data_IF_729177412100
#
_entry.id   IF_729177412100
#
_cell.length_a   1.000
_cell.length_b   1.000
_cell.length_c   1.000
_cell.angle_alpha   90.00
_cell.angle_beta   90.00
_cell.angle_gamma   90.00
#
_symmetry.space_group_name_H-M   'P 1'
#
loop_
_entity.id
_entity.type
_entity.pdbx_description
1 polymer ?
#
# COMPACT_ATOMS: atom_id res chain seq x y z
N UNK A 1 -3.61 -35.68 -1.61
CA UNK A 1 -3.81 -36.38 -2.99
C UNK A 1 -4.58 -35.88 -3.64
N UNK A 2 -4.25 -34.99 -4.78
CA UNK A 2 -4.86 -34.65 -5.99
C UNK A 2 -5.29 -35.80 -7.01
N UNK A 3 -6.80 -35.65 -7.07
CA UNK A 3 -7.09 -37.04 -8.15
C UNK A 3 -6.41 -36.79 -9.58
N UNK A 4 -5.85 -35.85 -10.10
CA UNK A 4 -5.10 -35.26 -10.57
C UNK A 4 -3.60 -36.39 -10.20
N UNK A 5 -3.09 -36.23 -9.53
CA UNK A 5 -1.77 -37.37 -9.25
C UNK A 5 -2.25 -38.45 -8.87
N UNK A 6 -2.84 -38.41 -8.64
CA UNK A 6 -3.59 -40.71 -8.56
C UNK A 6 -3.46 -40.56 -10.53
N UNK A 7 -3.74 -40.00 -11.35
CA UNK A 7 -3.74 -40.15 -12.88
C UNK A 7 -2.62 -40.20 -13.00
N UNK A 8 -1.85 -40.43 -12.64
CA UNK A 8 -0.69 -41.05 -13.10
C UNK A 8 -0.10 -42.27 -12.99
N UNK A 9 -0.70 -43.20 -11.69
CA UNK A 9 -0.48 -44.76 -11.83
C UNK A 9 -1.19 -45.04 -13.10
N UNK A 10 -0.60 -46.20 -13.79
CA UNK A 10 -0.98 -46.72 -15.06
C UNK A 10 -2.28 -47.61 -14.81
N UNK A 11 -2.27 -47.63 -13.08
CA UNK A 11 -4.08 -48.41 -13.24
C UNK A 11 -5.35 -47.85 -13.07
N UNK A 12 -4.60 -46.42 -13.03
CA UNK A 12 -5.89 -45.39 -13.44
C UNK A 12 -6.14 -44.38 -14.77
N UNK A 13 -5.52 -45.51 -15.61
CA UNK A 13 -6.15 -45.26 -17.01
C UNK A 13 -7.35 -44.46 -17.41
N UNK A 14 -7.91 -43.05 -17.88
CA UNK A 14 -9.03 -42.94 -18.13
C UNK A 14 -9.85 -42.08 -17.56
N UNK A 15 -8.67 -41.87 -15.95
CA UNK A 15 -8.92 -41.32 -14.91
C UNK A 15 -9.73 -39.79 -15.13
N UNK A 16 -8.44 -39.06 -16.11
CA UNK A 16 -8.64 -37.42 -16.71
C UNK A 16 -10.08 -37.29 -17.71
N UNK A 17 -10.27 -38.54 -18.63
CA UNK A 17 -11.69 -38.37 -18.94
C UNK A 17 -12.80 -38.75 -18.08
N UNK A 18 -12.67 -39.19 -17.56
CA UNK A 18 -13.85 -39.24 -16.13
C UNK A 18 -14.15 -37.79 -15.58
N UNK A 19 -12.45 -36.98 -14.98
CA UNK A 19 -12.72 -35.85 -14.38
C UNK A 19 -13.06 -34.97 -15.24
N UNK A 20 -12.88 -34.84 -16.72
CA UNK A 20 -13.23 -33.86 -17.72
C UNK A 20 -14.61 -33.75 -17.93
N UNK A 21 -15.53 -35.17 -17.38
CA UNK A 21 -16.74 -35.20 -17.63
C UNK A 21 -17.20 -34.58 -16.22
N UNK A 22 -16.84 -34.76 -15.33
CA UNK A 22 -17.46 -34.70 -13.81
C UNK A 22 -17.82 -32.85 -13.84
N UNK A 23 -16.36 -32.77 -13.76
CA UNK A 23 -15.68 -31.25 -13.60
C UNK A 23 -16.13 -30.07 -14.56
N UNK A 24 -16.09 -30.99 -15.92
CA UNK A 24 -16.83 -29.98 -16.57
C UNK A 24 -15.22 -29.36 -17.35
N UNK A 25 -14.58 -29.65 -16.84
CA UNK A 25 -12.88 -28.93 -17.52
C UNK A 25 -12.10 -29.34 -18.39
N UNK A 26 -11.96 -28.54 -19.42
CA UNK A 26 -11.61 -29.36 -20.79
C UNK A 26 -10.14 -30.24 -20.57
N UNK A 27 -10.53 -31.51 -21.35
CA UNK A 27 -9.24 -32.89 -21.41
C UNK A 27 -7.79 -31.90 -21.10
N UNK A 28 -7.51 -31.44 -22.28
CA UNK A 28 -6.46 -30.85 -22.35
C UNK A 28 -6.00 -29.35 -21.61
N UNK A 29 -6.60 -29.38 -20.55
CA UNK A 29 -6.16 -28.40 -18.93
C UNK A 29 -5.83 -29.58 -18.28
N UNK A 30 -6.50 -30.55 -18.25
CA UNK A 30 -6.19 -31.51 -16.99
C UNK A 30 -5.14 -32.33 -17.59
N UNK A 31 -4.55 -32.82 -19.01
CA UNK A 31 -3.25 -33.06 -19.17
C UNK A 31 -2.34 -32.06 -18.95
N UNK A 32 -2.57 -30.98 -18.67
CA UNK A 32 -1.59 -30.04 -18.76
C UNK A 32 -0.86 -30.16 -17.27
N UNK A 33 -2.18 -29.85 -16.56
CA UNK A 33 -2.33 -29.95 -14.81
C UNK A 33 -1.18 -31.49 -14.54
N UNK A 34 -1.63 -32.37 -15.08
CA UNK A 34 -0.72 -33.62 -14.81
C UNK A 34 0.60 -33.67 -15.15
N UNK A 35 1.06 -32.71 -16.43
CA UNK A 35 2.45 -32.47 -16.68
C UNK A 35 2.94 -31.82 -15.86
N UNK A 36 2.22 -30.50 -14.88
CA UNK A 36 3.27 -30.22 -14.62
C UNK A 36 2.81 -30.48 -13.08
N UNK A 37 2.13 -31.72 -12.46
CA UNK A 37 2.99 -32.26 -11.12
C UNK A 37 3.69 -33.57 -11.61
N UNK A 38 4.19 -33.55 -12.91
CA UNK A 38 5.07 -34.65 -13.05
C UNK A 38 6.51 -33.99 -12.99
N UNK A 39 6.45 -32.56 -13.03
CA UNK A 39 7.46 -31.72 -13.14
C UNK A 39 7.40 -31.07 -11.78
N UNK A 40 7.15 -30.89 -11.13
CA UNK A 40 6.46 -30.12 -9.92
C UNK A 40 5.97 -30.75 -8.82
N UNK A 41 5.82 -31.41 -7.67
CA UNK A 41 5.02 -32.33 -7.17
C UNK A 41 4.60 -31.81 -6.17
N UNK A 42 4.61 -30.35 -6.03
CA UNK A 42 3.91 -29.51 -5.29
C UNK A 42 3.37 -27.95 -6.12
N UNK A 43 3.25 -28.53 -7.39
CA UNK A 43 2.52 -27.56 -8.28
C UNK A 43 1.19 -27.22 -7.86
N UNK A 44 0.05 -26.37 -7.71
CA UNK A 44 -0.68 -25.80 -7.52
C UNK A 44 -1.38 -25.30 -8.92
N UNK A 45 -2.76 -26.00 -9.08
CA UNK A 45 -3.11 -24.90 -10.29
C UNK A 45 -4.29 -24.48 -9.99
N UNK A 46 -4.28 -23.85 -8.75
CA UNK A 46 -5.05 -22.34 -8.23
C UNK A 46 -4.00 -21.20 -8.51
N UNK A 47 -2.63 -21.59 -7.75
CA UNK A 47 -1.55 -20.70 -7.73
C UNK A 47 -0.87 -20.26 -9.36
N UNK A 48 -1.03 -21.14 -10.01
CA UNK A 48 -0.63 -20.99 -11.99
C UNK A 48 -1.65 -20.15 -12.40
N UNK A 49 -2.78 -20.52 -11.79
CA UNK A 49 -3.75 -19.24 -12.73
C UNK A 49 -4.12 -17.57 -11.96
N UNK A 50 -3.60 -17.72 -10.76
CA UNK A 50 -3.18 -16.36 -10.62
C UNK A 50 -1.77 -15.97 -10.83
N UNK A 51 -0.94 -16.38 -11.35
CA UNK A 51 0.12 -16.00 -12.28
C UNK A 51 0.03 -15.40 -13.34
N UNK A 52 -0.65 -16.12 -14.45
CA UNK A 52 -0.88 -15.54 -15.63
C UNK A 52 -2.23 -14.10 -15.65
N UNK A 53 -2.61 -14.05 -14.70
CA UNK A 53 -3.31 -12.65 -14.45
C UNK A 53 -2.09 -11.34 -14.65
N UNK A 54 -1.17 -11.57 -14.25
CA UNK A 54 0.00 -10.65 -13.72
C UNK A 54 0.60 -9.94 -14.85
N UNK A 55 0.45 -8.72 -14.97
CA UNK A 55 1.21 -7.68 -15.73
C UNK A 55 2.41 -6.97 -16.06
N UNK A 56 2.69 -6.79 -14.34
CA UNK A 56 4.51 -6.48 -14.02
C UNK A 56 4.99 -8.15 -13.56
N UNK A 57 6.05 -8.21 -13.92
CA UNK A 57 6.96 -9.38 -13.04
C UNK A 57 6.84 -8.71 -11.30
N UNK A 58 7.12 -9.97 -11.06
CA UNK A 58 7.53 -9.62 -9.58
C UNK A 58 8.77 -8.59 -8.81
N UNK A 59 9.54 -8.84 -9.43
CA UNK A 59 10.45 -8.21 -9.71
C UNK A 59 10.36 -6.65 -9.90
N UNK A 60 9.64 -6.45 -10.96
CA UNK A 60 9.07 -5.04 -11.44
C UNK A 60 8.11 -3.93 -10.64
N UNK A 61 7.46 -5.37 -9.87
CA UNK A 61 6.54 -4.50 -9.04
C UNK A 61 6.73 -4.19 -7.55
N UNK A 62 8.28 -4.18 -7.38
CA UNK A 62 9.06 -4.68 -6.34
C UNK A 62 10.28 -4.01 -6.28
N UNK A 63 10.55 -3.37 -7.50
CA UNK A 63 11.21 -2.06 -7.94
C UNK A 63 10.67 -0.90 -7.94
N UNK A 64 9.12 -1.11 -8.05
CA UNK A 64 7.96 0.21 -8.15
C UNK A 64 7.62 0.30 -7.02
N UNK A 65 7.43 -0.56 -6.39
CA UNK A 65 6.96 -0.40 -4.74
C UNK A 65 8.23 0.36 -4.20
N UNK A 66 9.56 -0.30 -3.93
CA UNK A 66 10.27 0.47 -3.53
C UNK A 66 10.81 1.73 -3.47
N UNK A 67 10.76 2.26 -5.32
CA UNK A 67 10.85 3.36 -5.71
C UNK A 67 9.51 4.26 -4.80
N UNK A 68 8.90 4.18 -4.63
CA UNK A 68 7.50 4.40 -4.05
C UNK A 68 7.47 4.64 -2.45
N UNK A 69 8.19 3.71 -1.90
CA UNK A 69 8.53 3.83 -0.49
C UNK A 69 9.51 4.91 -0.13
N UNK A 70 10.73 4.72 -1.18
CA UNK A 70 11.69 6.04 -0.80
C UNK A 70 11.12 7.14 -1.00
N UNK A 71 11.36 7.15 -2.38
CA UNK A 71 10.56 8.60 -2.98
C UNK A 71 9.48 9.74 -2.27
N UNK A 72 8.88 8.75 -1.75
CA UNK A 72 7.55 9.53 -1.62
C UNK A 72 7.47 9.37 0.13
N UNK A 73 7.13 8.18 0.41
CA UNK A 73 6.38 7.28 1.40
C UNK A 73 7.41 7.84 2.89
N UNK A 74 8.80 7.67 2.76
CA UNK A 74 9.76 7.75 3.87
C UNK A 74 10.20 9.63 3.35
N UNK A 75 10.10 10.10 2.71
CA UNK A 75 10.19 11.45 2.42
C UNK A 75 8.75 12.47 3.10
N UNK A 76 7.75 11.64 3.43
CA UNK A 76 6.59 12.10 3.89
C UNK A 76 6.01 13.17 2.85
N UNK A 77 6.24 12.54 1.59
CA UNK A 77 5.28 13.12 0.64
C UNK A 77 4.12 12.50 0.19
N UNK A 78 2.62 13.11 -0.13
CA UNK A 78 1.47 13.08 -0.50
C UNK A 78 1.45 11.95 -1.64
N UNK A 79 1.21 10.97 -1.64
CA UNK A 79 0.98 10.28 -2.70
C UNK A 79 0.22 9.12 -2.70
N UNK A 80 -1.01 9.55 -3.58
CA UNK A 80 -1.89 8.73 -3.99
C UNK A 80 -2.13 8.07 -5.15
N UNK A 81 -3.15 7.31 -5.07
CA UNK A 81 -3.81 6.19 -6.53
C UNK A 81 -3.45 6.73 -7.80
N UNK A 82 -3.97 7.85 -8.13
CA UNK A 82 -3.80 8.43 -9.04
C UNK A 82 -2.14 8.90 -9.53
N UNK A 83 -1.13 9.52 -8.75
CA UNK A 83 -0.07 9.19 -8.43
C UNK A 83 0.58 8.05 -9.05
N UNK A 84 0.11 7.03 -8.82
CA UNK A 84 0.89 5.30 -8.47
C UNK A 84 -0.12 5.07 -10.11
N UNK A 85 -0.99 5.58 -10.86
CA UNK A 85 -1.28 4.86 -11.89
C UNK A 85 -0.35 5.45 -12.96
N UNK A 86 0.26 7.26 -12.68
CA UNK A 86 1.01 7.89 -13.63
C UNK A 86 2.47 7.30 -14.12
N UNK A 87 2.41 6.68 -11.87
CA UNK A 87 3.92 6.39 -11.79
C UNK A 87 4.10 4.38 -12.85
N UNK A 88 2.80 3.80 -12.50
CA UNK A 88 3.10 2.52 -13.40
C UNK A 88 2.93 2.69 -15.03
N UNK A 89 2.69 3.71 -15.50
CA UNK A 89 2.30 4.06 -16.76
C UNK A 89 3.96 4.45 -17.40
N UNK A 90 4.68 4.92 -16.66
CA UNK A 90 5.59 5.57 -16.71
C UNK A 90 6.68 4.52 -16.61
N UNK A 91 6.89 3.47 -15.73
CA UNK A 91 7.57 2.42 -15.34
C UNK A 91 7.03 1.07 -16.48
N UNK A 92 6.29 1.16 -16.97
CA UNK A 92 5.78 0.56 -18.13
C UNK A 92 6.67 0.66 -19.45
N UNK A 93 6.99 2.28 -19.62
CA UNK A 93 7.65 2.59 -20.70
C UNK A 93 9.11 2.38 -20.44
N UNK A 94 9.86 2.93 -18.93
CA UNK A 94 11.17 2.52 -18.72
C UNK A 94 11.23 1.08 -18.42
N UNK A 95 10.77 0.05 -18.26
CA UNK A 95 11.41 -0.97 -18.24
C UNK A 95 10.40 -2.08 -18.82
N UNK A 96 10.81 -2.25 -19.96
CA UNK A 96 9.63 -3.08 -21.35
C UNK A 96 9.45 -4.74 -20.94
N UNK A 97 10.81 -4.61 -20.19
CA UNK A 97 11.93 -5.96 -19.71
C UNK A 97 10.74 -6.88 -18.57
N UNK A 98 9.70 -6.05 -17.45
CA UNK A 98 9.61 -6.38 -16.72
C UNK A 98 7.94 -6.12 -16.64
N UNK A 99 7.52 -6.22 -18.02
CA UNK A 99 6.40 -6.16 -18.35
C UNK A 99 5.81 -7.41 -18.82
N UNK A 100 4.95 -8.69 -18.05
CA UNK A 100 4.56 -9.89 -18.57
C UNK A 100 3.45 -9.78 -19.71
N UNK A 101 2.78 -8.18 -19.93
CA UNK A 101 1.58 -8.24 -21.06
C UNK A 101 1.74 -7.15 -21.30
N UNK A 102 1.66 -7.81 -22.68
CA UNK A 102 1.51 -5.78 -23.71
C UNK A 102 0.63 -5.03 -23.86
N UNK A 103 -0.50 -5.63 -23.75
CA UNK A 103 -2.15 -4.95 -24.07
C UNK A 103 -2.32 -4.33 -22.30
N UNK A 104 -1.64 -4.57 -21.53
CA UNK A 104 -1.80 -4.08 -20.15
C UNK A 104 -2.38 -3.04 -19.78
N UNK A 105 -3.40 -2.73 -19.30
CA UNK A 105 -4.67 -1.51 -18.84
C UNK A 105 -4.37 -1.11 -17.36
N UNK A 106 -3.58 0.03 -16.36
CA UNK A 106 -3.66 0.18 -15.42
C UNK A 106 -5.10 0.31 -14.89
N UNK A 107 -5.80 -0.59 -13.94
CA UNK A 107 -7.31 -0.25 -13.47
C UNK A 107 -7.25 -0.21 -12.18
N UNK A 108 -8.69 0.10 -11.21
CA UNK A 108 -8.40 0.35 -10.19
C UNK A 108 -8.13 -0.90 -9.27
N UNK A 109 -8.79 -2.16 -9.89
CA UNK A 109 -8.26 -3.21 -9.38
C UNK A 109 -6.94 -3.80 -9.11
N UNK A 110 -6.30 -3.97 -10.15
CA UNK A 110 -4.89 -4.11 -10.47
C UNK A 110 -4.17 -2.95 -9.16
N UNK A 111 -4.69 -1.73 -9.07
CA UNK A 111 -3.57 -1.04 -8.37
C UNK A 111 -3.89 -1.26 -6.52
N UNK A 112 -5.32 -1.56 -6.33
CA UNK A 112 -5.54 -2.27 -4.90
C UNK A 112 -4.92 -3.74 -5.23
N UNK A 113 -4.71 -4.57 -6.01
CA UNK A 113 -4.00 -5.69 -5.56
C UNK A 113 -2.22 -5.70 -5.62
N UNK A 114 -1.53 -4.68 -6.44
CA UNK A 114 -0.43 -4.11 -6.04
C UNK A 114 0.04 -4.00 -4.87
N UNK A 115 -0.76 -3.24 -4.31
CA UNK A 115 -0.87 -2.35 -2.81
C UNK A 115 -0.94 -3.81 -2.04
N UNK A 116 -1.93 -4.83 -1.96
CA UNK A 116 -2.15 -5.34 -1.15
C UNK A 116 -0.35 -6.46 -1.54
N UNK A 117 -0.31 -6.74 -2.44
CA UNK A 117 1.41 -7.54 -2.79
C UNK A 117 2.36 -6.78 -2.32
N UNK A 118 2.06 -5.31 -2.58
CA UNK A 118 3.66 -4.92 -1.70
C UNK A 118 3.76 -3.97 -0.53
N UNK A 119 2.84 -5.12 0.63
CA UNK A 119 2.23 -4.60 1.81
C UNK A 119 2.40 -3.03 1.90
N UNK A 120 1.53 -1.81 0.69
CA UNK A 120 1.24 -1.13 1.06
C UNK A 120 -0.70 -1.21 1.47
N UNK A 121 -1.11 0.28 1.74
CA UNK A 121 -2.14 0.41 2.23
C UNK A 121 -2.25 2.10 2.17
N UNK A 122 -3.92 2.41 1.69
CA UNK A 122 -4.16 3.65 2.14
C UNK A 122 -4.19 4.26 3.60
N UNK A 123 -4.20 6.07 4.22
CA UNK A 123 -4.01 6.07 4.99
C UNK A 123 -4.84 7.57 5.13
N UNK A 124 -5.53 8.44 6.11
CA UNK A 124 -5.42 9.49 5.93
C UNK A 124 -4.20 10.47 6.44
N UNK A 125 -3.99 11.30 5.29
CA UNK A 125 -3.02 12.28 5.51
C UNK A 125 -3.18 13.04 6.50
N UNK A 126 -2.11 13.54 7.44
CA UNK A 126 -2.02 14.57 8.78
C UNK A 126 -1.10 15.23 8.21
N UNK A 127 -1.75 16.74 7.94
CA UNK A 127 -1.07 17.66 7.22
C UNK A 127 -0.60 18.42 8.85
N UNK A 128 0.33 17.91 9.11
CA UNK A 128 0.84 18.16 10.47
C UNK A 128 2.41 19.40 10.83
N UNK A 129 2.75 19.89 11.13
CA UNK A 129 4.24 20.57 11.66
C UNK A 129 4.09 20.07 12.81
N UNK A 130 4.75 18.48 12.65
CA UNK A 130 5.22 18.23 14.00
C UNK A 130 6.83 19.29 14.28
N UNK A 131 7.18 19.19 15.41
CA UNK A 131 8.92 19.28 15.76
C UNK A 131 9.66 17.99 15.83
N UNK A 132 10.41 18.34 14.98
CA UNK A 132 11.51 17.25 14.83
C UNK A 132 12.18 16.75 16.19
N UNK A 133 11.97 17.26 16.89
CA UNK A 133 12.77 16.84 18.38
C UNK A 133 11.14 16.47 19.29
N UNK A 134 11.25 15.27 20.10
CA UNK A 134 10.18 14.90 20.79
C UNK A 134 10.34 15.11 22.42
N UNK A 135 11.99 15.25 22.61
CA UNK A 135 11.98 15.74 24.37
C UNK A 135 12.14 17.39 24.35
N UNK A 136 12.37 18.53 22.83
CA UNK A 136 12.05 19.61 22.62
C UNK A 136 11.21 20.26 23.37
N UNK A 137 9.48 19.08 22.64
CA UNK A 137 8.12 18.82 22.41
C UNK A 137 8.02 18.96 24.63
N UNK A 138 7.96 17.76 24.98
CA UNK A 138 7.62 17.42 26.54
C UNK A 138 8.07 18.71 27.26
N UNK A 139 9.49 19.17 26.87
CA UNK A 139 10.01 20.51 27.99
C UNK A 139 9.07 21.49 27.53
N UNK A 140 8.79 22.13 26.12
CA UNK A 140 7.63 23.08 26.00
C UNK A 140 5.73 22.56 26.42
N UNK A 141 5.65 21.48 26.40
CA UNK A 141 4.30 21.07 27.00
C UNK A 141 4.26 21.53 28.56
N UNK A 142 5.31 20.91 29.26
CA UNK A 142 5.62 21.08 30.72
C UNK A 142 5.95 22.69 31.22
N UNK A 143 6.59 23.69 30.67
CA UNK A 143 6.53 24.90 30.42
C UNK A 143 5.23 25.89 30.37
N UNK A 144 4.76 24.88 29.46
CA UNK A 144 3.38 25.61 29.55
C UNK A 144 2.13 25.62 30.28
N UNK A 145 2.16 24.39 30.99
CA UNK A 145 1.46 23.72 31.69
C UNK A 145 1.62 24.89 32.92
N UNK A 146 3.09 24.96 33.21
CA UNK A 146 3.81 26.01 34.04
C UNK A 146 3.25 27.35 34.54
N UNK A 147 3.14 27.81 33.43
CA UNK A 147 2.85 29.28 32.91
C UNK A 147 1.42 29.35 33.18
N UNK A 148 0.68 28.16 32.90
CA UNK A 148 -0.99 28.17 32.81
C UNK A 148 -1.35 28.35 33.85
N UNK A 149 -0.68 27.34 35.17
CA UNK A 149 -0.89 27.32 36.26
C UNK A 149 -0.92 28.23 37.08
N UNK A 150 0.23 29.26 36.96
CA UNK A 150 0.58 30.71 37.27
C UNK A 150 -0.43 31.49 36.93
N UNK A 151 -0.77 31.58 36.05
CA UNK A 151 -1.67 32.98 35.19
C UNK A 151 -3.06 32.30 36.09
N UNK A 152 -3.65 31.39 36.15
CA UNK A 152 -4.63 30.83 36.58
C UNK A 152 -4.40 31.08 38.05
N UNK A 153 -3.98 30.87 38.67
CA UNK A 153 -3.60 31.39 40.01
C UNK A 153 -3.59 32.45 40.56
N UNK A 154 -2.26 33.27 39.63
CA UNK A 154 -2.71 35.02 39.86
C UNK A 154 -3.84 35.93 39.61
N UNK A 155 -4.34 35.22 38.62
CA UNK A 155 -5.87 35.61 38.40
C UNK A 155 -7.23 34.99 39.08
N UNK A 156 -7.09 34.46 39.67
CA UNK A 156 -8.11 33.38 40.12
C UNK A 156 -9.42 34.52 40.82
N UNK A 157 -9.05 35.45 41.09
CA UNK A 157 -10.24 36.26 42.16
C UNK A 157 -10.97 37.24 40.97
N UNK A 158 -10.01 37.30 39.39
CA UNK A 158 -10.35 38.08 38.17
C UNK A 158 -10.33 37.72 36.75
N UNK A 159 -11.36 36.09 37.03
CA UNK A 159 -10.68 35.77 35.68
C UNK A 159 -11.66 35.83 34.79
N UNK A 160 -12.53 36.72 34.47
CA UNK A 160 -13.43 37.66 34.15
C UNK A 160 -12.71 38.80 33.25
N UNK A 161 -11.53 39.21 33.53
CA UNK A 161 -11.15 39.87 32.71
C UNK A 161 -9.67 39.17 31.87
N UNK A 162 -9.28 37.85 31.65
CA UNK A 162 -8.86 36.65 30.92
C UNK A 162 -9.45 36.89 29.57
N UNK A 163 -8.85 37.30 28.77
CA UNK A 163 -9.30 37.22 27.11
C UNK A 163 -8.11 36.16 26.56
N UNK A 164 -8.73 35.14 25.72
CA UNK A 164 -8.15 34.38 24.76
C UNK A 164 -7.70 34.64 23.53
N UNK A 165 -7.42 35.33 22.92
CA UNK A 165 -7.10 35.38 21.48
C UNK A 165 -6.19 34.66 20.61
N UNK A 166 -6.15 34.03 19.82
CA UNK A 166 -5.15 33.06 19.20
C UNK A 166 -5.22 33.65 17.70
N UNK A 167 -4.18 33.53 16.80
CA UNK A 167 -4.43 33.42 15.61
C UNK A 167 -4.53 32.39 15.00
N UNK A 168 -5.97 32.07 13.91
CA UNK A 168 -5.81 30.65 12.87
C UNK A 168 -5.34 30.70 11.62
N UNK A 169 -4.77 30.16 11.53
CA UNK A 169 -3.98 29.93 10.41
C UNK A 169 -4.78 29.17 9.32
N UNK A 170 -4.85 29.91 8.22
CA UNK A 170 -6.14 29.04 6.95
C UNK A 170 -5.05 28.65 6.39
N UNK A 171 -4.99 27.40 6.07
CA UNK A 171 -3.98 26.72 5.09
C UNK A 171 -5.17 25.99 3.97
N UNK A 172 -4.45 25.94 2.99
CA UNK A 172 -5.20 24.90 1.48
C UNK A 172 -4.44 23.71 1.64
N UNK A 173 -4.89 22.67 2.15
CA UNK A 173 -4.93 21.17 1.96
C UNK A 173 -5.83 20.56 1.55
N UNK A 174 -5.97 19.35 0.97
CA UNK A 174 -6.39 18.29 0.55
C UNK A 174 -7.33 17.59 1.87
N UNK A 175 -8.49 17.87 1.96
CA UNK A 175 -9.22 17.36 3.17
C UNK A 175 -9.48 16.09 3.14
N UNK A 176 -9.33 15.02 4.21
CA UNK A 176 -9.39 13.64 4.49
C UNK A 176 -8.30 13.26 3.07
N UNK A 177 -7.26 13.51 2.83
CA UNK A 177 -6.39 13.39 1.93
C UNK A 177 -6.21 11.51 2.19
N UNK A 178 -6.09 10.41 1.05
CA UNK A 178 -5.77 9.02 1.33
C UNK A 178 -4.54 9.20 0.42
N UNK A 179 -3.55 8.87 1.33
CA UNK A 179 -1.90 9.09 1.18
C UNK A 179 -1.53 7.17 1.05
N UNK A 180 -0.91 7.08 0.20
CA UNK A 180 0.01 5.27 0.12
C UNK A 180 0.88 5.42 1.81
N UNK A 181 1.04 4.34 2.71
CA UNK A 181 1.48 4.03 3.47
C UNK A 181 2.34 2.74 3.36
N UNK A 182 3.13 2.58 4.63
CA UNK A 182 3.14 0.62 4.55
C UNK A 182 2.40 0.31 5.74
N UNK A 183 1.85 -0.80 4.86
CA UNK A 183 0.66 -1.96 6.09
C UNK A 183 1.31 -1.99 7.63
N UNK A 184 0.37 -1.65 8.46
CA UNK A 184 0.44 -1.23 9.79
C UNK A 184 1.47 -0.09 10.53
N UNK A 185 1.71 0.59 9.66
CA UNK A 185 2.68 1.91 9.98
C UNK A 185 1.18 2.58 10.70
N UNK A 186 1.20 3.62 11.95
CA UNK A 186 0.31 3.71 12.28
C UNK A 186 0.48 5.99 11.51
N UNK A 187 -0.17 6.91 11.85
CA UNK A 187 -1.34 7.80 11.32
C UNK A 187 0.02 8.62 10.10
N UNK A 188 0.02 8.83 8.63
CA UNK A 188 0.93 9.22 7.76
C UNK A 188 0.95 10.75 8.40
N UNK A 189 2.05 11.54 8.60
CA UNK A 189 2.39 12.68 8.30
C UNK A 189 2.91 12.78 6.98
N UNK A 190 2.60 14.12 7.05
CA UNK A 190 2.66 14.55 5.17
C UNK A 190 3.27 15.82 5.39
N UNK A 191 4.75 16.10 4.91
CA UNK A 191 5.12 17.81 5.28
C UNK A 191 4.59 18.43 3.83
N UNK A 192 4.21 19.89 4.16
CA UNK A 192 4.52 20.62 3.37
C UNK A 192 5.32 21.45 2.91
N UNK A 193 6.01 21.32 2.04
CA UNK A 193 7.07 22.41 1.25
C UNK A 193 6.46 23.70 1.79
N UNK A 194 6.94 24.94 1.70
CA UNK A 194 6.40 26.29 1.75
C UNK A 194 5.79 26.85 3.23
N UNK A 195 5.96 26.06 4.25
CA UNK A 195 5.06 26.45 5.41
C UNK A 195 6.01 26.77 6.77
N UNK A 196 7.25 27.67 5.98
CA UNK A 196 8.16 28.02 6.97
C UNK A 196 7.91 29.34 7.51
N UNK A 197 7.65 29.30 8.48
CA UNK A 197 7.49 30.92 8.90
C UNK A 197 8.86 31.19 8.95
N UNK A 198 9.22 32.28 8.29
CA UNK A 198 10.31 32.87 8.57
C UNK A 198 10.49 33.71 9.72
N UNK A 199 11.08 32.97 10.97
CA UNK A 199 11.72 33.96 11.99
C UNK A 199 12.76 34.64 12.04
#
# INVERSE_FOLDING_TARGET
>A
MSLIEDSLDPANKGLIEILAKSTNVCPATLYNYRKKYELDPEFNPKTAASLINRAISDHGEELLANYIIKEFIEKKFFFNTQMCRVLVKMFIKAYPNEILRNDFVVSDHYLSNFRERCDLTTREAHWHRRPKDIEEMKTRIESFKQTKTQLMELFKDELWRICNANESFYGCGIAHGLTYAIKGSEGVDVHMNHNEKKG
#
